data_IF_726425044066
#
_entry.id   IF_726425044066
#
_cell.length_a   1.000
_cell.length_b   1.000
_cell.length_c   1.000
_cell.angle_alpha   90.00
_cell.angle_beta   90.00
_cell.angle_gamma   90.00
#
_symmetry.space_group_name_H-M   'P 1'
#
loop_
_entity.id
_entity.type
_entity.pdbx_description
1 polymer ?
#
# COMPACT_ATOMS: atom_id res chain seq x y z
N UNK A 1 -4.72 -5.45 31.45
CA UNK A 1 -3.63 -6.29 30.82
C UNK A 1 -4.21 -6.69 29.16
N UNK A 2 -3.55 -6.08 28.51
CA UNK A 2 -4.46 -6.69 27.33
C UNK A 2 -4.04 -8.09 27.01
N UNK A 3 -4.62 -9.32 26.54
CA UNK A 3 -4.88 -10.75 26.00
C UNK A 3 -3.44 -11.11 25.45
N UNK A 4 -2.67 -11.83 25.39
CA UNK A 4 -1.45 -12.02 24.87
C UNK A 4 -2.11 -12.65 23.82
N UNK A 5 -2.89 -13.67 23.33
CA UNK A 5 -3.18 -13.71 22.03
C UNK A 5 -3.41 -12.43 21.07
N UNK A 6 -3.92 -11.44 21.75
CA UNK A 6 -4.33 -10.17 20.76
C UNK A 6 -2.92 -9.48 21.01
N UNK A 7 -2.31 -9.65 21.80
CA UNK A 7 -0.79 -9.25 21.87
C UNK A 7 0.30 -9.34 20.64
N UNK A 8 0.20 -10.65 20.52
CA UNK A 8 0.74 -11.35 19.21
C UNK A 8 -0.10 -11.09 18.11
N UNK A 9 -1.20 -11.02 18.17
CA UNK A 9 -1.75 -11.30 16.79
C UNK A 9 -1.73 -9.62 16.26
N UNK A 10 -1.82 -8.84 16.88
CA UNK A 10 -1.87 -6.98 16.69
C UNK A 10 0.38 -7.20 16.03
N UNK A 11 1.34 -7.87 17.05
CA UNK A 11 2.35 -8.40 16.39
C UNK A 11 2.08 -8.31 14.81
N UNK A 12 1.66 -9.50 14.88
CA UNK A 12 1.49 -9.82 13.62
C UNK A 12 0.93 -9.18 12.68
N UNK A 13 -0.03 -8.92 12.80
CA UNK A 13 -0.57 -7.87 11.85
C UNK A 13 -0.11 -6.28 11.24
N UNK A 14 0.80 -6.21 12.35
CA UNK A 14 2.04 -5.08 12.06
C UNK A 14 3.12 -5.53 10.95
N UNK A 15 3.26 -6.58 11.07
CA UNK A 15 4.27 -7.19 10.34
C UNK A 15 4.03 -7.78 8.87
N UNK A 16 2.66 -8.60 8.84
CA UNK A 16 2.28 -8.55 7.64
C UNK A 16 1.71 -7.25 6.81
N UNK A 17 1.27 -6.19 7.52
CA UNK A 17 0.77 -4.75 6.67
C UNK A 17 1.26 -3.91 6.34
N UNK A 18 2.69 -3.82 7.04
CA UNK A 18 3.75 -2.84 6.90
C UNK A 18 5.24 -3.29 6.28
N UNK A 19 5.17 -3.66 5.31
CA UNK A 19 6.18 -4.40 4.27
C UNK A 19 6.85 -3.26 3.07
N UNK A 20 7.98 -2.95 3.05
CA UNK A 20 8.39 -2.27 1.90
C UNK A 20 7.92 -2.57 0.55
N UNK A 21 6.89 -1.65 0.04
CA UNK A 21 7.24 -1.85 -2.00
C UNK A 21 7.53 -0.65 -2.65
N UNK A 22 7.69 -0.73 -3.71
CA UNK A 22 8.42 0.29 -4.39
C UNK A 22 6.84 0.74 -5.58
N UNK A 23 6.83 1.99 -5.55
CA UNK A 23 5.66 2.54 -6.68
C UNK A 23 4.44 2.29 -6.29
N UNK A 24 3.75 2.11 -7.21
CA UNK A 24 1.76 1.66 -7.16
C UNK A 24 2.35 0.26 -7.23
N UNK A 25 1.36 -0.13 -6.04
CA UNK A 25 1.18 -1.86 -5.87
C UNK A 25 0.42 -2.27 -6.76
N UNK A 26 -0.01 -2.06 -7.31
CA UNK A 26 -0.55 -2.83 -8.56
C UNK A 26 0.14 -3.21 -9.88
N UNK A 27 1.10 -2.06 -10.07
CA UNK A 27 1.66 -2.61 -10.60
C UNK A 27 2.82 -3.47 -10.35
N UNK A 28 3.76 -3.31 -9.62
CA UNK A 28 4.24 -4.22 -8.82
C UNK A 28 3.97 -5.36 -8.91
N UNK A 29 2.38 -5.56 -8.64
CA UNK A 29 1.72 -6.77 -8.22
C UNK A 29 1.80 -7.69 -10.08
N UNK A 30 1.73 -6.92 -11.00
CA UNK A 30 1.57 -7.43 -12.12
C UNK A 30 3.03 -7.72 -12.78
N UNK A 31 4.30 -7.25 -12.26
CA UNK A 31 5.24 -7.14 -12.38
C UNK A 31 5.72 -8.75 -11.44
N UNK A 32 5.41 -8.72 -10.24
CA UNK A 32 5.79 -9.72 -9.83
C UNK A 32 4.62 -11.37 -10.53
N UNK A 33 3.79 -11.09 -10.66
CA UNK A 33 2.84 -12.01 -11.34
C UNK A 33 4.07 -12.81 -12.61
N UNK A 34 4.06 -11.62 -13.68
CA UNK A 34 4.63 -11.60 -14.24
C UNK A 34 6.25 -12.12 -14.50
N UNK A 35 7.48 -11.94 -13.16
CA UNK A 35 8.57 -12.50 -13.27
C UNK A 35 8.25 -13.96 -12.98
N UNK A 36 7.24 -14.56 -11.71
CA UNK A 36 6.86 -15.82 -11.18
C UNK A 36 6.34 -16.40 -12.53
N UNK A 37 6.03 -15.96 -13.45
CA UNK A 37 5.10 -16.50 -14.63
C UNK A 37 6.77 -17.30 -15.63
N UNK A 38 7.48 -16.29 -16.10
CA UNK A 38 8.62 -16.59 -16.51
C UNK A 38 9.56 -17.48 -16.53
N UNK A 39 9.30 -17.45 -14.71
CA UNK A 39 10.72 -18.01 -13.80
C UNK A 39 9.88 -19.51 -13.88
N UNK A 40 8.52 -20.37 -13.93
CA UNK A 40 8.16 -20.99 -14.12
C UNK A 40 8.24 -21.49 -15.97
N UNK A 41 7.67 -20.64 -16.93
CA UNK A 41 7.95 -20.99 -18.12
C UNK A 41 9.75 -21.60 -18.75
N UNK A 42 10.77 -20.76 -17.51
CA UNK A 42 11.77 -20.93 -18.11
C UNK A 42 12.90 -20.70 -18.89
N UNK A 43 11.75 -19.13 -19.42
CA UNK A 43 12.63 -18.48 -21.13
C UNK A 43 11.87 -17.23 -21.07
N UNK A 44 12.15 -16.27 -21.78
CA UNK A 44 11.51 -15.34 -22.16
C UNK A 44 10.52 -15.67 -22.67
N UNK A 45 9.37 -15.00 -22.63
CA UNK A 45 8.05 -15.25 -23.32
C UNK A 45 8.26 -14.54 -24.77
N UNK A 46 7.34 -14.93 -26.14
CA UNK A 46 7.04 -14.55 -27.05
C UNK A 46 5.59 -13.94 -27.06
N UNK A 47 5.08 -14.33 -26.52
CA UNK A 47 3.57 -13.86 -26.24
C UNK A 47 3.16 -13.80 -24.77
N UNK A 48 2.30 -12.71 -24.57
CA UNK A 48 2.07 -12.72 -23.34
C UNK A 48 0.18 -12.12 -23.33
N UNK A 49 -0.45 -12.70 -22.71
CA UNK A 49 -2.11 -12.16 -22.03
C UNK A 49 -2.02 -11.66 -20.37
N UNK A 50 -2.62 -10.72 -20.74
CA UNK A 50 -2.73 -10.32 -19.02
C UNK A 50 -4.08 -9.70 -19.17
N UNK A 51 -5.25 -10.73 -18.31
CA UNK A 51 -6.64 -10.71 -17.77
C UNK A 51 -6.19 -10.17 -16.54
N UNK A 52 -7.26 -8.96 -16.37
CA UNK A 52 -7.16 -8.21 -15.35
C UNK A 52 -8.87 -7.86 -14.81
N UNK A 53 -9.06 -7.68 -13.69
CA UNK A 53 -10.33 -7.12 -13.08
C UNK A 53 -10.36 -5.49 -13.53
N UNK A 54 -11.73 -5.18 -13.59
CA UNK A 54 -11.77 -3.63 -13.91
C UNK A 54 -11.23 -2.79 -12.79
N UNK A 55 -10.90 -3.05 -11.45
CA UNK A 55 -10.17 -2.32 -10.71
C UNK A 55 -8.44 -2.07 -10.92
N UNK A 56 -8.06 -3.39 -11.37
CA UNK A 56 -6.39 -3.44 -11.65
C UNK A 56 -6.38 -2.25 -12.81
N UNK A 57 -7.43 -2.63 -14.00
CA UNK A 57 -7.24 -1.49 -15.45
C UNK A 57 -7.47 -0.33 -14.98
N UNK A 58 -8.18 0.00 -13.86
CA UNK A 58 -8.52 1.67 -13.86
C UNK A 58 -7.17 1.83 -12.98
N UNK A 59 -6.70 1.55 -12.00
CA UNK A 59 -5.57 1.87 -11.05
C UNK A 59 -4.57 1.49 -12.03
N UNK A 60 -3.68 1.22 -12.85
CA UNK A 60 -2.86 0.66 -13.33
C UNK A 60 -2.76 1.69 -14.69
N UNK A 61 -3.52 1.91 -15.55
CA UNK A 61 -3.38 2.52 -16.78
C UNK A 61 -2.42 3.46 -16.82
N UNK A 62 -2.52 4.20 -16.55
CA UNK A 62 -1.53 5.73 -15.72
C UNK A 62 -0.62 6.13 -14.84
N UNK A 63 -0.09 4.97 -14.41
CA UNK A 63 0.93 5.29 -13.40
C UNK A 63 2.35 4.76 -14.01
N UNK A 64 2.95 5.39 -13.69
CA UNK A 64 4.59 5.02 -13.96
C UNK A 64 4.78 3.84 -13.15
N UNK A 65 5.28 2.94 -14.11
CA UNK A 65 6.27 1.38 -13.66
C UNK A 65 7.86 2.65 -13.11
N UNK A 66 8.06 2.27 -12.02
CA UNK A 66 9.44 2.20 -11.06
C UNK A 66 10.35 1.62 -12.15
N UNK A 67 11.50 2.04 -12.09
CA UNK A 67 12.79 1.58 -12.92
C UNK A 67 12.43 1.67 -14.01
N UNK A 68 10.80 1.97 -14.84
CA UNK A 68 11.16 1.70 -16.06
C UNK A 68 11.65 2.21 -17.23
N UNK A 69 12.29 3.88 -16.60
CA UNK A 69 12.66 5.15 -17.69
C UNK A 69 11.50 5.69 -17.95
N UNK A 70 10.09 5.89 -16.90
CA UNK A 70 9.05 6.42 -17.33
C UNK A 70 7.84 5.48 -18.60
N UNK A 71 7.65 4.19 -18.24
CA UNK A 71 7.29 3.42 -18.97
C UNK A 71 5.95 3.61 -18.23
N UNK A 72 4.54 3.41 -18.80
CA UNK A 72 3.25 3.43 -18.08
C UNK A 72 2.24 2.69 -18.72
N UNK A 73 1.69 1.84 -17.81
CA UNK A 73 0.49 1.01 -17.96
C UNK A 73 0.71 -0.47 -17.60
N UNK A 74 -0.71 -1.33 -17.88
CA UNK A 74 -0.19 -2.54 -17.43
C UNK A 74 0.49 -3.29 -18.55
N UNK A 75 0.74 -3.03 -19.74
CA UNK A 75 1.67 -3.84 -20.43
C UNK A 75 3.15 -3.29 -19.95
N UNK A 76 3.42 -2.20 -19.75
CA UNK A 76 4.80 -1.88 -19.36
C UNK A 76 5.33 -2.58 -18.03
N UNK A 77 4.37 -2.71 -16.80
CA UNK A 77 4.57 -3.36 -15.87
C UNK A 77 4.76 -4.89 -15.98
N UNK A 78 4.09 -5.92 -16.57
CA UNK A 78 4.21 -6.60 -17.00
C UNK A 78 5.18 -7.22 -17.71
N UNK A 79 5.68 -6.68 -19.43
CA UNK A 79 6.78 -6.89 -20.12
C UNK A 79 7.98 -6.66 -19.13
N UNK A 80 8.16 -5.46 -18.50
CA UNK A 80 9.06 -5.41 -17.98
C UNK A 80 9.46 -6.46 -16.51
N UNK A 81 8.45 -6.38 -16.05
CA UNK A 81 8.44 -7.79 -14.35
C UNK A 81 9.09 -9.30 -15.34
N UNK A 82 8.31 -9.52 -16.89
CA UNK A 82 8.53 -10.75 -17.39
C UNK A 82 10.26 -10.51 -17.85
N UNK A 83 10.82 -9.45 -17.95
CA UNK A 83 11.62 -9.28 -18.74
C UNK A 83 13.50 -9.14 -17.64
N UNK A 84 13.21 -8.72 -16.52
CA UNK A 84 13.29 -7.62 -15.46
C UNK A 84 13.40 -8.26 -14.15
N UNK A 85 12.03 -8.82 -13.75
CA UNK A 85 11.82 -8.51 -12.73
C UNK A 85 12.40 -10.05 -11.83
N UNK A 86 12.98 -9.92 -10.56
CA UNK A 86 13.23 -11.29 -9.73
C UNK A 86 12.12 -11.42 -8.08
N UNK A 87 11.05 -11.92 -8.77
CA UNK A 87 10.13 -12.62 -7.67
C UNK A 87 10.40 -12.85 -6.31
N UNK A 88 11.54 -13.18 -6.18
CA UNK A 88 12.12 -13.60 -4.33
C UNK A 88 11.94 -11.68 -3.97
N UNK A 89 12.04 -11.07 -4.33
CA UNK A 89 11.74 -9.53 -3.71
C UNK A 89 10.71 -9.16 -3.66
N UNK A 90 9.45 -10.14 -4.00
CA UNK A 90 7.93 -9.48 -3.82
C UNK A 90 7.83 -8.38 -4.16
N UNK A 91 7.05 -7.28 -3.61
CA UNK A 91 6.81 -6.23 -3.77
C UNK A 91 8.18 -5.13 -4.56
N UNK A 92 8.91 -5.41 -3.82
CA UNK A 92 10.47 -5.09 -4.50
C UNK A 92 11.03 -5.33 -5.99
N UNK A 93 10.03 -6.17 -7.09
CA UNK A 93 10.48 -7.37 -7.40
C UNK A 93 11.72 -6.52 -9.06
N UNK A 94 11.26 -4.96 -9.43
CA UNK A 94 11.78 -4.46 -9.88
C UNK A 94 13.04 -3.56 -9.54
N UNK A 95 13.35 -3.67 -7.89
CA UNK A 95 14.31 -2.73 -7.80
C UNK A 95 16.13 -2.64 -8.68
N UNK A 96 16.02 -4.12 -9.45
CA UNK A 96 17.47 -4.17 -10.03
C UNK A 96 17.71 -3.76 -11.18
N UNK A 97 16.26 -3.20 -11.66
CA UNK A 97 16.56 -3.55 -13.64
C UNK A 97 16.98 -2.71 -14.33
N UNK A 98 17.69 -3.00 -14.64
CA UNK A 98 19.20 -2.00 -15.43
C UNK A 98 18.97 -1.25 -16.88
N UNK A 99 19.57 -0.82 -17.31
CA UNK A 99 19.37 0.30 -18.89
C UNK A 99 19.01 -0.90 -19.73
N UNK A 100 20.29 -1.82 -19.43
CA UNK A 100 20.29 -2.70 -20.88
C UNK A 100 18.21 -3.19 -21.21
N UNK A 101 18.05 -4.03 -19.48
CA UNK A 101 16.50 -4.65 -19.21
C UNK A 101 15.74 -3.74 -19.96
N UNK A 102 15.81 -1.89 -19.57
CA UNK A 102 14.58 -1.30 -19.94
C UNK A 102 14.53 -1.26 -21.24
N UNK A 103 15.96 -1.36 -21.96
CA UNK A 103 15.80 -1.35 -23.65
C UNK A 103 15.35 -2.81 -24.11
N UNK A 104 15.56 -3.51 -23.63
CA UNK A 104 15.00 -5.06 -23.63
C UNK A 104 13.64 -4.97 -24.02
N UNK A 105 13.08 -4.12 -22.85
CA UNK A 105 11.28 -4.20 -22.69
C UNK A 105 11.22 -3.21 -23.69
N UNK A 106 11.33 -1.99 -23.88
CA UNK A 106 11.30 -1.47 -25.33
C UNK A 106 10.77 -2.18 -26.36
N UNK A 107 11.90 -3.04 -26.62
CA UNK A 107 11.81 -3.39 -27.96
C UNK A 107 10.55 -4.67 -27.66
N UNK A 108 10.36 -5.19 -26.57
CA UNK A 108 9.11 -5.80 -26.76
C UNK A 108 8.00 -5.27 -26.54
N UNK A 109 8.06 -4.60 -26.00
CA UNK A 109 6.76 -3.25 -26.22
C UNK A 109 6.44 -2.94 -27.77
N UNK A 110 7.13 -2.68 -28.15
CA UNK A 110 7.58 -2.01 -29.80
C UNK A 110 6.73 -3.26 -30.55
N UNK A 111 7.01 -4.39 -30.36
CA UNK A 111 6.95 -5.59 -30.62
C UNK A 111 5.26 -6.34 -30.43
N UNK A 112 4.60 -5.50 -29.56
CA UNK A 112 3.13 -5.59 -28.72
C UNK A 112 2.94 -6.97 -28.60
N UNK A 113 3.99 -7.69 -27.84
CA UNK A 113 4.28 -9.08 -27.07
C UNK A 113 3.26 -9.19 -26.07
N UNK A 114 2.49 -8.27 -25.77
CA UNK A 114 1.67 -8.49 -24.34
C UNK A 114 0.41 -7.64 -24.61
N UNK A 115 -0.61 -8.58 -24.87
CA UNK A 115 -2.34 -7.87 -24.66
C UNK A 115 -2.53 -7.85 -23.10
N UNK A 116 -3.87 -7.18 -23.05
CA UNK A 116 -4.70 -6.79 -22.16
C UNK A 116 -5.93 -7.04 -22.67
N UNK A 117 -6.42 -8.21 -21.68
CA UNK A 117 -7.93 -8.30 -21.17
C UNK A 117 -8.68 -7.96 -20.19
N UNK A 118 -10.00 -7.63 -20.63
CA UNK A 118 -10.81 -7.94 -18.86
C UNK A 118 -11.20 -8.91 -18.56
N UNK A 119 -10.98 -8.91 -17.26
CA UNK A 119 -11.68 -10.38 -16.33
C UNK A 119 -12.95 -10.03 -15.88
N UNK A 120 -13.95 -10.41 -16.34
CA UNK A 120 -15.22 -10.86 -15.48
C UNK A 120 -14.78 -11.24 -13.87
N UNK A 121 -14.79 -10.83 -13.17
CA UNK A 121 -14.64 -10.99 -11.80
C UNK A 121 -15.08 -10.22 -10.83
N UNK A 122 -16.14 -10.79 -9.70
CA UNK A 122 -16.14 -10.67 -8.67
C UNK A 122 -14.84 -9.69 -7.62
N UNK A 123 -14.09 -10.62 -7.76
CA UNK A 123 -12.80 -10.22 -6.83
C UNK A 123 -12.12 -9.37 -7.39
N UNK A 124 -12.16 -7.84 -6.70
CA UNK A 124 -11.85 -6.60 -6.57
C UNK A 124 -10.05 -6.63 -7.34
N UNK A 125 -9.23 -7.24 -6.60
CA UNK A 125 -7.65 -8.26 -7.19
C UNK A 125 -7.57 -9.38 -7.39
N UNK A 126 -7.51 -9.30 -8.95
CA UNK A 126 -7.86 -10.32 -9.46
C UNK A 126 -7.10 -10.42 -10.75
N UNK A 127 -6.00 -10.99 -11.28
CA UNK A 127 -5.77 -10.88 -12.70
C UNK A 127 -4.84 -12.14 -12.98
N UNK A 128 -4.88 -12.31 -14.06
CA UNK A 128 -4.21 -13.95 -14.61
C UNK A 128 -3.38 -13.49 -15.44
N UNK A 129 -1.90 -14.04 -15.72
CA UNK A 129 -0.53 -13.43 -16.18
C UNK A 129 -0.50 -14.80 -17.43
N UNK A 130 -0.56 -15.05 -18.67
CA UNK A 130 -0.38 -16.07 -19.21
C UNK A 130 0.73 -15.72 -20.08
N UNK A 131 1.49 -16.92 -20.29
CA UNK A 131 2.82 -16.49 -21.27
C UNK A 131 2.97 -17.67 -22.02
N UNK A 132 3.66 -17.31 -23.06
CA UNK A 132 3.91 -18.98 -24.56
C UNK A 132 5.14 -18.56 -24.89
N UNK A 133 5.93 -19.44 -25.30
CA UNK A 133 7.40 -19.34 -25.75
C UNK A 133 7.37 -20.81 -26.77
N UNK A 134 7.18 -21.03 -27.62
CA UNK A 134 7.11 -22.19 -28.75
C UNK A 134 6.31 -22.51 -28.25
N UNK A 135 6.20 -24.27 -28.22
CA UNK A 135 5.19 -24.95 -27.44
C UNK A 135 4.96 -24.43 -25.65
N UNK A 136 5.70 -24.17 -24.96
CA UNK A 136 5.39 -24.10 -23.52
C UNK A 136 5.01 -23.27 -23.69
N UNK A 137 4.02 -23.25 -22.22
CA UNK A 137 2.78 -22.11 -21.86
C UNK A 137 2.41 -22.35 -20.34
N UNK A 138 2.28 -20.74 -19.72
CA UNK A 138 2.33 -20.77 -18.34
C UNK A 138 1.25 -19.76 -18.30
N UNK A 139 -0.08 -20.38 -17.47
CA UNK A 139 -0.80 -19.46 -16.77
C UNK A 139 -0.35 -19.33 -15.56
N UNK A 140 -0.42 -18.03 -14.54
CA UNK A 140 -0.52 -18.04 -13.21
C UNK A 140 -1.41 -16.56 -12.83
N UNK A 141 -2.33 -17.49 -12.08
CA UNK A 141 -3.40 -16.05 -11.18
C UNK A 141 -3.27 -15.62 -9.75
N UNK A 142 -3.46 -14.57 -9.56
CA UNK A 142 -3.12 -13.83 -8.61
C UNK A 142 -4.33 -13.12 -8.18
N UNK A 143 -5.01 -13.24 -6.44
CA UNK A 143 -6.18 -13.12 -6.14
C UNK A 143 -6.02 -12.51 -4.93
N UNK A 144 -6.98 -12.07 -4.65
CA UNK A 144 -7.27 -11.24 -3.04
C UNK A 144 -5.89 -10.33 -2.56
N UNK A 145 -4.97 -10.56 -3.24
CA UNK A 145 -3.97 -9.89 -2.37
C UNK A 145 -2.55 -9.59 -3.62
N UNK A 146 -1.65 -8.67 -3.36
CA UNK A 146 -0.86 -8.29 -4.69
C UNK A 146 0.26 -9.26 -4.97
N UNK A 147 1.01 -10.44 -3.98
CA UNK A 147 1.48 -11.58 -4.28
C UNK A 147 1.38 -12.86 -3.67
N UNK A 148 -0.06 -12.80 -3.74
CA UNK A 148 -0.91 -14.02 -3.30
C UNK A 148 -1.44 -14.60 -4.68
N UNK A 149 -0.10 -15.82 -5.09
CA UNK A 149 -0.59 -16.65 -6.13
C UNK A 149 -1.46 -17.84 -5.55
N UNK A 150 -2.93 -17.61 -6.13
CA UNK A 150 -3.73 -19.03 -6.28
C UNK A 150 -3.38 -19.95 -7.05
N UNK A 151 -3.14 -20.20 -8.39
CA UNK A 151 -3.14 -20.84 -9.57
C UNK A 151 -1.84 -20.41 -10.59
N UNK A 152 -0.99 -21.77 -10.29
CA UNK A 152 -0.20 -21.82 -11.87
C UNK A 152 -0.06 -23.06 -12.63
N UNK A 153 -0.63 -23.25 -14.25
CA UNK A 153 -0.43 -23.89 -14.45
C UNK A 153 0.71 -23.90 -15.71
N UNK A 154 1.32 -25.09 -16.13
CA UNK A 154 2.22 -25.09 -17.29
C UNK A 154 1.80 -26.09 -17.93
N UNK A 155 1.72 -26.34 -19.19
CA UNK A 155 1.62 -27.06 -20.15
C UNK A 155 0.24 -28.16 -19.80
N UNK A 156 -0.40 -27.46 -19.63
CA UNK A 156 -1.67 -28.21 -18.89
C UNK A 156 -1.72 -28.49 -17.69
N UNK A 157 -0.93 -28.78 -16.88
CA UNK A 157 -0.26 -29.70 -15.47
C UNK A 157 -0.67 -28.33 -15.05
N UNK A 158 -1.77 -28.83 -13.55
CA UNK A 158 -1.70 -27.65 -12.20
C UNK A 158 -0.13 -28.04 -11.53
N UNK A 159 0.38 -27.21 -11.30
CA UNK A 159 1.37 -27.12 -10.47
C UNK A 159 1.19 -26.38 -8.86
N UNK A 160 -0.11 -25.11 -9.23
CA UNK A 160 -0.75 -25.02 -7.73
C UNK A 160 -2.13 -24.78 -8.23
N UNK A 161 -3.00 -25.06 -7.21
CA UNK A 161 -4.38 -24.41 -6.87
C UNK A 161 -4.85 -24.33 -5.32
N UNK A 162 -4.99 -22.85 -5.03
CA UNK A 162 -4.93 -23.12 -4.04
C UNK A 162 -5.81 -21.36 -3.56
N UNK A 163 -7.40 -21.42 -3.96
CA UNK A 163 -8.46 -20.10 -3.61
C UNK A 163 -8.19 -19.62 -2.30
N UNK A 164 -7.11 -19.74 -1.44
CA UNK A 164 -7.31 -19.36 -0.19
C UNK A 164 -7.54 -17.59 -0.31
N UNK A 165 -7.75 -17.22 0.46
CA UNK A 165 -7.72 -15.65 0.89
C UNK A 165 -6.40 -15.21 1.36
N UNK A 166 -5.49 -14.10 1.05
CA UNK A 166 -4.41 -14.02 2.52
C UNK A 166 -5.06 -13.19 3.79
N UNK A 167 -4.51 -14.65 4.52
CA UNK A 167 -5.30 -14.37 5.71
C UNK A 167 -6.03 -15.47 6.61
N UNK A 168 -6.37 -16.66 5.59
CA UNK A 168 -6.95 -17.42 6.11
C UNK A 168 -5.97 -18.68 6.08
N UNK A 169 -4.58 -18.51 5.88
CA UNK A 169 -3.60 -19.45 6.52
C UNK A 169 -3.24 -19.80 7.91
N UNK A 170 -3.16 -21.05 8.39
CA UNK A 170 -3.24 -21.20 9.90
C UNK A 170 -1.77 -20.30 10.83
N UNK A 171 -0.93 -19.98 10.17
CA UNK A 171 0.00 -18.72 10.31
C UNK A 171 -0.39 -17.37 10.28
N UNK A 172 -1.51 -17.05 9.92
CA UNK A 172 -1.51 -15.38 9.73
C UNK A 172 -1.95 -14.87 10.65
N UNK A 173 -2.24 -13.61 11.17
CA UNK A 173 -2.42 -12.63 12.03
C UNK A 173 -4.06 -12.75 12.16
N UNK A 174 -4.77 -12.69 13.37
CA UNK A 174 -6.29 -12.98 13.45
C UNK A 174 -6.97 -11.37 13.29
N UNK A 175 -7.07 -11.19 12.74
CA UNK A 175 -7.96 -9.86 12.15
C UNK A 175 -9.15 -9.23 12.67
N UNK A 176 -9.75 -10.38 12.84
CA UNK A 176 -11.40 -10.50 13.80
C UNK A 176 -10.77 -9.78 15.37
N UNK A 177 -10.13 -10.01 15.48
CA UNK A 177 -9.57 -9.17 17.17
C UNK A 177 -9.34 -7.81 17.19
N UNK A 178 -8.91 -7.29 16.16
CA UNK A 178 -8.87 -6.11 15.87
C UNK A 178 -10.22 -4.92 16.18
N UNK A 179 -10.15 -4.12 17.56
CA UNK A 179 -11.11 -2.97 17.82
C UNK A 179 -10.42 -1.72 18.19
N UNK A 180 -11.08 -0.80 18.63
CA UNK A 180 -10.24 0.61 18.71
C UNK A 180 -10.13 0.52 20.18
N UNK A 181 -10.62 -0.23 21.55
CA UNK A 181 -10.17 0.05 22.69
C UNK A 181 -8.94 -0.97 22.68
N UNK A 182 -8.90 -2.02 22.49
CA UNK A 182 -7.80 -2.95 22.40
C UNK A 182 -6.42 -2.57 21.82
N UNK A 183 -6.66 -1.67 20.19
CA UNK A 183 -5.56 -1.22 19.72
C UNK A 183 -4.95 -0.28 20.75
N UNK A 184 -5.84 0.50 21.50
CA UNK A 184 -5.33 1.64 22.17
C UNK A 184 -5.00 1.02 23.16
N UNK A 185 -5.32 0.25 23.94
CA UNK A 185 -4.31 -0.07 25.25
C UNK A 185 -3.26 -0.92 24.51
N UNK A 186 -3.40 -1.32 23.81
CA UNK A 186 -1.81 -2.08 22.71
C UNK A 186 -1.10 -1.27 22.73
N UNK A 187 -0.85 -0.06 21.97
CA UNK A 187 -0.40 1.45 21.30
C UNK A 187 0.18 1.90 22.77
N UNK A 188 -0.41 2.08 23.99
CA UNK A 188 0.03 1.90 25.36
C UNK A 188 0.70 1.67 26.16
N UNK A 189 1.23 0.40 25.31
CA UNK A 189 1.45 -0.61 26.62
C UNK A 189 2.63 -1.55 26.00
N UNK A 190 2.54 -1.74 24.57
CA UNK A 190 3.42 -2.51 23.61
C UNK A 190 4.98 -2.05 24.21
N UNK A 191 5.54 -3.44 24.18
CA UNK A 191 7.43 -3.17 24.44
C UNK A 191 7.69 -2.64 22.86
N UNK A 192 8.46 -1.54 23.63
CA UNK A 192 8.89 -0.43 22.11
C UNK A 192 9.92 -1.84 21.55
N UNK A 193 10.77 -2.91 21.86
CA UNK A 193 11.23 -3.58 21.03
C UNK A 193 10.93 -4.40 20.00
N UNK A 194 9.76 -4.76 20.31
CA UNK A 194 8.76 -5.95 19.57
C UNK A 194 7.93 -5.35 18.42
N UNK A 195 8.22 -3.94 18.55
CA UNK A 195 7.64 -3.06 17.27
C UNK A 195 8.91 -2.01 16.36
N UNK A 196 9.79 -2.22 16.91
CA UNK A 196 10.88 -0.91 16.68
C UNK A 196 11.78 -1.35 15.21
N UNK A 197 12.00 -2.50 14.74
CA UNK A 197 12.48 -2.71 13.72
C UNK A 197 11.36 -2.03 12.50
N UNK A 198 10.05 -2.22 12.84
CA UNK A 198 9.06 -2.43 11.53
C UNK A 198 8.73 -0.99 11.90
N UNK A 199 8.48 -0.02 12.93
CA UNK A 199 8.30 0.99 13.00
C UNK A 199 9.61 1.99 12.40
N UNK A 200 10.69 2.14 12.43
CA UNK A 200 12.10 2.79 12.14
C UNK A 200 12.29 2.76 10.82
N UNK A 201 11.94 1.54 10.03
CA UNK A 201 11.65 1.13 8.69
C UNK A 201 10.93 2.09 8.05
N UNK A 202 9.58 1.94 8.64
CA UNK A 202 8.18 2.78 8.03
C UNK A 202 9.01 4.66 8.40
N UNK A 203 9.79 4.85 9.42
CA UNK A 203 10.08 6.60 9.58
C UNK A 203 11.00 6.38 8.17
N UNK A 204 12.29 5.94 8.44
CA UNK A 204 13.18 6.02 7.75
C UNK A 204 12.63 6.08 5.81
N UNK A 205 11.93 5.25 5.44
CA UNK A 205 11.85 4.72 4.41
C UNK A 205 10.94 5.78 3.83
N UNK A 206 9.75 6.29 4.18
CA UNK A 206 8.47 6.93 4.16
C UNK A 206 8.88 8.73 4.35
N UNK A 207 10.19 9.07 5.27
CA UNK A 207 10.89 10.24 5.33
C UNK A 207 11.33 10.57 4.35
N UNK A 208 12.45 9.44 4.11
CA UNK A 208 13.47 9.17 2.49
C UNK A 208 12.71 9.89 1.13
N UNK A 209 11.17 9.55 0.80
CA UNK A 209 10.58 9.38 -0.12
C UNK A 209 10.12 11.21 0.33
N UNK A 210 9.45 11.36 1.15
CA UNK A 210 8.88 12.59 1.78
C UNK A 210 10.13 13.65 1.13
N UNK A 211 11.06 13.57 1.61
CA UNK A 211 12.38 14.31 1.31
C UNK A 211 12.48 14.36 0.35
N UNK A 212 13.05 13.47 -0.64
CA UNK A 212 12.76 13.23 -2.76
C UNK A 212 12.17 14.23 -3.27
N UNK A 213 10.78 14.04 -2.86
CA UNK A 213 8.97 14.40 -3.81
C UNK A 213 9.48 15.92 -3.58
N UNK A 214 9.93 17.12 -2.11
CA UNK A 214 10.53 17.94 -2.04
C UNK A 214 11.26 18.74 -3.43
N UNK A 215 12.08 17.50 -3.36
CA UNK A 215 12.73 18.11 -4.59
C UNK A 215 11.91 18.71 -5.94
N UNK A 216 10.87 18.27 -6.29
CA UNK A 216 10.30 19.09 -7.57
C UNK A 216 10.05 18.41 -8.25
N UNK A 217 10.97 16.96 -8.80
CA UNK A 217 11.56 16.69 -9.81
C UNK A 217 9.66 15.47 -10.49
N UNK A 218 9.05 15.23 -9.55
CA UNK A 218 7.98 14.19 -9.40
C UNK A 218 6.99 15.17 -9.92
N UNK A 219 6.09 14.67 -10.35
CA UNK A 219 4.65 15.49 -10.83
C UNK A 219 4.46 16.83 -11.15
N UNK A 220 3.40 17.41 -10.43
CA UNK A 220 3.57 18.93 -10.39
C UNK A 220 3.96 19.79 -9.40
N UNK A 221 5.07 18.87 -8.47
CA UNK A 221 5.73 19.59 -6.92
C UNK A 221 4.49 20.01 -6.03
N UNK A 222 3.36 19.47 -5.99
CA UNK A 222 1.89 19.59 -4.53
C UNK A 222 2.83 20.36 -3.85
N UNK A 223 3.59 19.18 -2.62
CA UNK A 223 4.22 19.29 -1.79
C UNK A 223 5.25 20.54 -1.54
N UNK A 224 5.77 21.17 -2.58
CA UNK A 224 6.63 22.38 -2.51
C UNK A 224 5.41 23.41 -2.74
N UNK A 225 4.24 23.45 -3.75
CA UNK A 225 3.63 24.98 -3.90
C UNK A 225 2.82 25.03 -2.55
N UNK A 226 2.60 23.47 -2.02
CA UNK A 226 1.97 24.09 -0.62
C UNK A 226 2.97 24.52 0.77
N UNK A 227 3.85 24.41 0.50
CA UNK A 227 4.93 25.26 1.52
C UNK A 227 5.60 26.33 1.18
N UNK A 228 5.28 26.80 0.04
CA UNK A 228 5.66 27.92 -0.71
C UNK A 228 4.60 29.44 -0.51
N UNK A 229 3.34 28.49 -0.79
CA UNK A 229 1.89 28.99 -0.71
C UNK A 229 1.63 29.34 0.58
N UNK A 230 1.93 28.58 1.39
CA UNK A 230 1.21 28.50 3.18
C UNK A 230 2.05 29.30 3.94
N UNK A 231 1.39 29.71 4.72
CA UNK A 231 2.33 29.82 6.07
C UNK A 231 3.58 29.03 6.65
N UNK A 232 4.54 28.94 7.23
CA UNK A 232 5.37 27.95 7.50
C UNK A 232 5.23 27.16 9.11
N UNK A 233 4.22 27.21 9.19
CA UNK A 233 3.59 26.16 10.46
C UNK A 233 3.81 24.99 10.21
N UNK A 234 3.35 24.02 11.67
CA UNK A 234 3.72 22.68 11.48
C UNK A 234 2.46 21.65 10.19
N UNK A 235 1.44 22.34 10.57
CA UNK A 235 0.51 21.86 9.83
C UNK A 235 0.68 21.86 8.34
N UNK A 236 1.53 22.86 7.35
CA UNK A 236 2.01 23.17 6.33
C UNK A 236 2.67 22.26 5.74
N UNK A 237 3.88 21.92 6.79
CA UNK A 237 4.71 20.86 6.69
C UNK A 237 4.12 19.70 6.53
N UNK A 238 3.13 19.46 7.51
CA UNK A 238 3.05 17.99 7.49
C UNK A 238 2.02 17.69 6.17
N UNK A 239 1.18 18.65 5.74
CA UNK A 239 0.67 18.44 4.58
C UNK A 239 1.54 18.44 2.96
N UNK A 240 2.51 19.11 3.12
CA UNK A 240 3.62 19.50 2.45
C UNK A 240 4.59 17.86 2.05
N UNK A 241 5.27 17.90 3.43
CA UNK A 241 6.05 16.33 2.98
C UNK A 241 5.10 15.49 2.16
N UNK A 242 3.73 15.04 3.17
CA UNK A 242 2.86 13.44 2.76
C UNK A 242 2.36 13.76 1.26
N UNK A 243 2.10 14.90 0.95
CA UNK A 243 1.69 15.00 -0.75
C UNK A 243 2.94 15.20 -1.13
N UNK A 244 4.14 15.23 -0.94
CA UNK A 244 5.55 15.30 -1.95
C UNK A 244 5.81 13.83 -1.46
N UNK A 245 5.58 13.16 -0.46
CA UNK A 245 6.23 11.58 -0.74
C UNK A 245 5.41 10.65 -1.93
N UNK A 246 3.80 11.19 -1.40
CA UNK A 246 2.71 10.67 -2.46
C UNK A 246 3.04 10.80 -4.09
N UNK A 247 3.31 11.93 -4.40
CA UNK A 247 3.49 12.33 -5.60
C UNK A 247 4.25 11.80 -6.12
N UNK A 248 5.70 11.80 -5.25
CA UNK A 248 7.03 11.08 -5.55
C UNK A 248 6.63 9.70 -6.35
N UNK A 249 6.29 9.19 -4.97
CA UNK A 249 6.15 7.51 -5.27
C UNK A 249 4.90 6.96 -6.63
N UNK A 250 3.56 8.47 -6.89
CA UNK A 250 3.23 8.30 -8.11
C UNK A 250 3.60 8.57 -9.30
N UNK A 251 4.73 9.25 -9.26
CA UNK A 251 5.56 9.69 -10.19
C UNK A 251 6.69 8.86 -10.52
N UNK A 252 6.84 7.84 -10.07
CA UNK A 252 8.26 6.96 -10.55
C UNK A 252 9.24 7.26 -9.98
N UNK A 253 9.26 7.61 -8.57
CA UNK A 253 10.35 7.31 -7.63
C UNK A 253 10.84 5.69 -7.38
N UNK A 254 11.77 5.85 -7.54
CA UNK A 254 11.97 4.51 -7.03
C UNK A 254 12.73 3.95 -6.17
N UNK A 255 12.13 4.72 -4.68
CA UNK A 255 12.56 4.92 -3.31
C UNK A 255 11.27 3.99 -3.07
N UNK A 256 11.38 3.35 -1.86
CA UNK A 256 10.73 2.45 -1.69
C UNK A 256 9.81 2.67 -0.34
N UNK A 257 8.71 2.80 -0.08
CA UNK A 257 7.87 3.03 1.06
C UNK A 257 7.69 1.83 2.00
N UNK A 258 7.32 2.15 3.25
CA UNK A 258 6.38 1.14 3.90
C UNK A 258 4.94 2.00 3.62
N UNK A 259 4.47 0.69 3.21
CA UNK A 259 2.79 0.51 2.79
C UNK A 259 2.25 0.01 3.93
N UNK A 260 0.63 0.29 4.21
CA UNK A 260 0.27 -0.22 4.94
C UNK A 260 -1.04 -0.34 3.98
N UNK A 261 -1.98 -1.74 4.38
CA UNK A 261 -3.25 -2.41 3.81
C UNK A 261 -3.10 -2.21 2.82
N UNK A 262 -1.92 -2.87 1.96
CA UNK A 262 -1.51 -2.80 0.65
C UNK A 262 -1.42 -1.45 -0.11
N UNK A 263 -1.02 -0.64 0.46
CA UNK A 263 -1.28 0.99 -0.34
C UNK A 263 -0.06 1.91 0.29
N UNK A 264 0.90 2.12 -0.49
CA UNK A 264 2.22 2.96 -0.21
C UNK A 264 1.71 4.09 0.11
N UNK A 265 0.41 4.79 -0.83
CA UNK A 265 0.13 6.16 0.06
C UNK A 265 -0.66 6.05 0.99
N UNK A 266 -1.02 4.94 1.87
CA UNK A 266 -2.04 5.29 2.96
C UNK A 266 -1.07 4.90 4.01
N UNK A 267 0.23 3.56 3.78
CA UNK A 267 1.52 4.09 4.58
C UNK A 267 2.22 5.00 4.81
N UNK A 268 2.18 6.49 4.03
CA UNK A 268 2.85 7.85 4.18
C UNK A 268 1.55 8.20 4.53
N UNK A 269 0.35 8.38 4.54
CA UNK A 269 -0.84 9.42 5.04
C UNK A 269 -1.04 8.87 6.26
N UNK A 270 -0.43 7.74 7.04
CA UNK A 270 -0.80 7.37 8.53
C UNK A 270 0.33 7.74 9.35
N UNK A 271 1.70 7.55 8.45
CA UNK A 271 3.17 7.75 9.32
C UNK A 271 3.56 9.35 9.34
N UNK A 272 3.85 10.12 8.09
CA UNK A 272 4.74 10.82 7.74
C UNK A 272 4.04 12.10 8.41
N UNK A 273 2.72 12.57 8.63
CA UNK A 273 2.04 13.40 9.60
C UNK A 273 2.50 13.39 11.12
N UNK A 274 1.75 12.13 11.21
CA UNK A 274 3.04 12.13 12.98
C UNK A 274 4.30 11.73 12.84
N UNK A 275 5.29 11.75 12.01
CA UNK A 275 6.69 12.04 12.26
C UNK A 275 6.97 13.62 12.39
N UNK A 276 6.31 14.03 11.34
CA UNK A 276 7.05 15.34 11.21
C UNK A 276 6.44 16.37 12.68
N UNK A 277 5.44 15.98 13.00
CA UNK A 277 4.58 16.32 14.27
C UNK A 277 5.26 16.23 15.55
N UNK A 278 5.63 14.83 15.94
CA UNK A 278 6.79 14.65 16.96
C UNK A 278 8.13 14.77 16.81
N UNK A 279 8.62 15.82 15.54
CA UNK A 279 9.94 16.02 15.46
C UNK A 279 10.01 17.32 15.93
N UNK A 280 8.98 17.93 15.12
CA UNK A 280 8.58 19.86 15.53
C UNK A 280 8.12 20.09 16.78
N UNK A 281 7.53 18.92 17.47
CA UNK A 281 7.12 18.95 19.04
C UNK A 281 8.30 18.08 19.93
N UNK A 282 9.60 17.90 19.52
CA UNK A 282 10.53 17.32 20.26
C UNK A 282 10.28 16.36 20.79
N UNK A 283 9.12 15.33 20.41
CA UNK A 283 8.86 13.81 21.36
C UNK A 283 9.52 13.22 21.65
N UNK A 284 9.53 12.28 22.60
CA UNK A 284 10.65 11.24 22.66
C UNK A 284 10.32 10.23 21.76
N UNK A 285 11.07 9.22 21.52
CA UNK A 285 10.91 8.42 20.12
C UNK A 285 9.88 7.25 20.68
N UNK A 286 9.42 6.83 21.68
CA UNK A 286 8.79 5.39 22.64
C UNK A 286 7.14 6.49 22.27
N UNK A 287 7.32 7.88 22.22
CA UNK A 287 5.69 8.63 21.76
C UNK A 287 5.46 8.29 20.78
N UNK A 288 6.38 8.67 19.72
CA UNK A 288 6.26 8.85 18.22
C UNK A 288 6.21 7.02 18.06
N UNK A 289 6.88 6.06 18.53
CA UNK A 289 6.40 4.80 17.91
C UNK A 289 5.21 4.26 18.80
N UNK A 290 4.63 4.43 19.99
CA UNK A 290 3.26 4.31 20.32
C UNK A 290 2.07 4.91 19.17
N UNK A 291 2.47 6.07 18.34
CA UNK A 291 1.40 6.73 17.87
C UNK A 291 1.42 6.05 16.96
N UNK A 292 2.80 5.95 15.88
CA UNK A 292 2.86 4.87 14.66
C UNK A 292 2.32 3.69 14.63
N UNK A 293 2.22 2.89 15.89
CA UNK A 293 1.57 1.45 15.83
C UNK A 293 0.01 1.73 16.33
N UNK A 294 -0.59 2.70 16.61
CA UNK A 294 -1.98 3.26 16.89
C UNK A 294 -2.34 3.47 15.60
N UNK A 295 -1.42 4.38 15.07
CA UNK A 295 -1.73 5.14 13.51
C UNK A 295 -2.32 3.56 12.54
N UNK A 296 -1.26 2.81 12.29
CA UNK A 296 -1.19 1.60 11.57
C UNK A 296 -2.41 0.66 11.74
N UNK A 297 -2.28 0.71 13.03
CA UNK A 297 -3.29 -0.80 13.44
C UNK A 297 -5.26 -0.34 13.13
N UNK A 298 -4.90 1.10 13.38
CA UNK A 298 -6.50 1.54 13.17
C UNK A 298 -6.95 2.15 11.56
N UNK A 299 -5.65 1.95 10.63
CA UNK A 299 -5.72 2.04 9.35
C UNK A 299 -5.90 0.82 8.77
N UNK A 300 -5.31 -0.28 9.52
CA UNK A 300 -5.86 -1.45 9.11
C UNK A 300 -7.48 -1.92 9.32
N UNK A 301 -8.07 -1.45 10.77
CA UNK A 301 -8.94 -1.97 11.51
C UNK A 301 -10.17 -1.24 10.05
N UNK A 302 -9.65 -0.18 10.17
CA UNK A 302 -10.94 0.90 9.43
C UNK A 302 -10.77 0.21 7.54
N UNK A 303 -9.81 -0.38 7.29
CA UNK A 303 -9.70 -0.73 5.70
C UNK A 303 -10.23 -2.06 5.77
N UNK A 304 -11.06 -3.17 6.66
CA UNK A 304 -11.25 -4.18 6.82
C UNK A 304 -13.08 -3.90 6.84
N UNK A 305 -13.38 -2.36 6.19
CA UNK A 305 -14.82 -2.19 5.94
C UNK A 305 -14.87 -1.62 4.86
N UNK A 306 -14.00 -1.39 4.16
CA UNK A 306 -13.81 -1.14 2.60
C UNK A 306 -13.14 -2.10 1.75
N UNK A 307 -11.83 -2.67 2.66
CA UNK A 307 -11.38 -3.70 1.57
C UNK A 307 -10.10 -3.60 1.18
N UNK A 308 -9.07 -4.12 0.39
CA UNK A 308 -7.81 -3.54 0.39
C UNK A 308 -7.86 -2.26 -0.75
N UNK A 309 -8.42 -3.09 -1.77
CA UNK A 309 -8.93 -2.06 -3.33
C UNK A 309 -10.26 -1.42 -3.46
N UNK A 310 -10.13 -0.28 -3.33
CA UNK A 310 -11.39 0.38 -3.49
C UNK A 310 -11.55 1.46 -4.35
N UNK A 311 -12.35 1.91 -4.86
CA UNK A 311 -12.45 3.13 -5.30
C UNK A 311 -12.03 4.59 -4.29
N UNK A 312 -12.09 4.31 -3.61
CA UNK A 312 -12.38 5.35 -2.06
C UNK A 312 -10.99 4.88 -1.66
N UNK A 313 -10.62 6.25 -1.58
CA UNK A 313 -9.10 6.42 -1.44
C UNK A 313 -8.37 6.05 -0.24
N UNK A 314 -7.84 4.83 0.16
CA UNK A 314 -7.55 4.45 1.11
C UNK A 314 -6.28 5.55 1.99
N UNK A 315 -5.64 6.59 1.41
CA UNK A 315 -5.01 7.55 2.18
C UNK A 315 -6.47 8.50 2.79
N UNK A 316 -7.61 8.86 2.32
CA UNK A 316 -8.47 9.23 3.25
C UNK A 316 -8.54 8.41 4.52
N UNK A 317 -8.70 7.34 4.41
CA UNK A 317 -8.90 6.27 5.82
C UNK A 317 -7.56 6.78 6.61
N UNK A 318 -6.52 6.55 6.18
CA UNK A 318 -5.20 6.45 6.47
C UNK A 318 -4.96 7.78 7.32
N UNK A 319 -5.18 9.10 6.56
CA UNK A 319 -5.28 10.80 7.07
C UNK A 319 -6.39 10.63 8.13
N UNK A 320 -7.29 9.58 8.21
CA UNK A 320 -8.41 9.83 9.77
C UNK A 320 -7.50 9.18 10.54
N UNK A 321 -7.13 8.09 10.19
CA UNK A 321 -6.37 7.49 11.39
C UNK A 321 -5.22 8.34 12.25
N UNK A 322 -4.51 8.76 11.07
CA UNK A 322 -3.15 9.62 11.81
C UNK A 322 -3.89 10.98 12.29
N UNK A 323 -4.69 11.32 11.91
CA UNK A 323 -6.11 12.56 12.89
C UNK A 323 -6.29 12.00 14.42
N UNK A 324 -6.75 11.08 14.34
CA UNK A 324 -7.33 10.31 15.55
C UNK A 324 -5.61 10.21 16.49
N UNK A 325 -4.82 9.51 15.81
CA UNK A 325 -3.54 9.15 16.71
C UNK A 325 -2.93 10.59 17.07
N UNK A 326 -3.22 11.66 16.13
CA UNK A 326 -2.81 13.10 16.87
C UNK A 326 -3.08 13.55 17.37
N UNK A 327 -4.50 13.53 17.81
CA UNK A 327 -5.55 13.95 18.72
C UNK A 327 -5.11 13.15 20.31
N UNK A 328 -4.95 11.69 19.60
CA UNK A 328 -4.60 10.90 21.01
C UNK A 328 -2.80 11.55 21.67
N UNK A 329 -2.00 11.88 20.67
CA UNK A 329 -0.79 12.11 20.89
C UNK A 329 -1.38 13.92 22.38
N UNK A 330 -2.08 14.55 21.95
CA UNK A 330 -2.54 15.72 22.74
C UNK A 330 -3.22 14.80 23.69
N UNK A 331 -3.61 14.06 23.80
CA UNK A 331 -3.90 13.06 25.35
C UNK A 331 -2.99 12.49 25.76
N UNK A 332 -2.00 12.27 24.68
CA UNK A 332 -0.19 11.28 25.74
C UNK A 332 1.01 12.66 26.08
N UNK A 333 0.15 13.36 25.28
CA UNK A 333 0.87 14.78 26.40
C UNK A 333 0.28 15.53 27.14
N UNK A 334 -0.77 14.82 27.55
CA UNK A 334 -2.09 15.27 28.53
C UNK A 334 -1.57 14.34 29.37
N UNK A 335 -1.53 13.52 28.67
CA UNK A 335 -0.43 12.31 29.78
C UNK A 335 0.34 12.06 30.34
N UNK A 336 1.51 12.57 29.68
CA UNK A 336 3.00 12.68 30.43
C UNK A 336 2.74 14.53 30.78
N UNK A 337 1.75 15.18 30.78
CA UNK A 337 1.61 16.27 31.79
C UNK A 337 0.65 16.09 33.14
N UNK A 338 -0.09 15.15 32.82
CA UNK A 338 -0.52 14.47 34.03
C UNK A 338 0.06 13.40 35.01
N UNK A 339 1.38 12.83 34.50
CA UNK A 339 2.44 12.24 35.07
C UNK A 339 2.87 13.11 36.26
N UNK A 340 2.98 14.47 35.31
CA UNK A 340 3.42 15.51 36.21
C UNK A 340 2.37 16.20 37.30
N UNK A 341 1.34 15.61 37.91
CA UNK A 341 0.30 16.00 38.94
C UNK A 341 -0.72 16.92 38.51
N UNK A 342 -1.10 16.33 36.91
CA UNK A 342 -2.54 17.10 36.17
C UNK A 342 -3.37 15.93 35.72
N UNK A 343 -4.95 16.51 35.91
CA UNK A 343 -5.92 15.10 35.74
C UNK A 343 -6.56 15.58 34.14
N UNK A 344 -6.57 15.10 33.20
CA UNK A 344 -7.10 14.99 31.90
C UNK A 344 -8.30 13.36 31.96
N UNK A 345 -9.64 13.77 32.07
CA UNK A 345 -10.30 12.93 31.85
C UNK A 345 -11.15 12.55 31.02
N UNK A 346 -11.36 13.67 30.18
CA UNK A 346 -12.91 14.24 29.62
C UNK A 346 -12.82 13.41 27.91
N UNK A 347 -11.16 13.58 27.31
CA UNK A 347 -11.12 12.84 26.21
C UNK A 347 -11.44 11.43 25.60
N UNK A 348 -11.09 10.66 26.42
CA UNK A 348 -11.38 9.42 25.98
C UNK A 348 -12.56 8.92 25.55
N UNK A 349 -14.08 9.53 25.78
CA UNK A 349 -15.01 9.43 25.71
C UNK A 349 -15.90 9.99 23.87
N UNK A 350 -15.06 11.44 24.09
CA UNK A 350 -15.80 11.99 22.76
C UNK A 350 -14.58 11.32 21.69
N UNK A 351 -13.55 10.77 21.73
CA UNK A 351 -12.42 10.26 20.64
C UNK A 351 -12.88 8.70 20.40
N UNK A 352 -13.67 8.05 21.24
CA UNK A 352 -14.08 6.89 20.99
C UNK A 352 -15.54 7.07 19.75
N UNK A 353 -15.71 8.37 20.34
CA UNK A 353 -17.13 8.49 19.58
C UNK A 353 -16.85 9.28 18.15
N UNK A 354 -16.11 10.01 18.22
CA UNK A 354 -15.86 10.70 16.67
C UNK A 354 -15.06 9.41 16.06
N UNK A 355 -14.32 8.47 16.26
CA UNK A 355 -13.21 7.31 15.65
C UNK A 355 -14.29 6.15 14.81
N UNK A 356 -15.49 6.19 16.40
CA UNK A 356 -16.61 4.77 15.45
C UNK A 356 -17.38 5.48 14.40
N UNK A 357 -17.68 6.92 14.40
CA UNK A 357 -18.37 7.57 13.39
C UNK A 357 -17.43 7.85 12.05
N UNK A 358 -16.31 8.03 12.48
CA UNK A 358 -15.41 8.42 10.86
C UNK A 358 -15.25 6.57 10.58
N UNK A 359 -15.28 5.38 11.38
CA UNK A 359 -15.14 4.40 10.73
C UNK A 359 -16.29 4.13 9.82
N UNK A 360 -17.67 4.19 10.64
CA UNK A 360 -18.85 3.78 10.04
C UNK A 360 -19.10 4.55 8.76
N UNK A 361 -18.61 6.25 8.95
CA UNK A 361 -18.65 6.94 7.79
C UNK A 361 -17.92 6.25 6.12
N UNK A 362 -16.38 6.12 6.90
CA UNK A 362 -15.34 5.60 5.63
C UNK A 362 -15.90 4.33 4.97
N UNK A 363 -16.84 2.84 5.94
CA UNK A 363 -17.04 1.92 5.92
C UNK A 363 -18.38 1.96 4.87
N UNK A 364 -19.32 3.14 4.89
CA UNK A 364 -20.59 3.17 4.01
C UNK A 364 -20.27 3.62 2.92
N UNK A 365 -19.23 5.17 2.28
CA UNK A 365 -18.90 5.86 1.40
C UNK A 365 -18.14 4.81 0.56
N UNK A 366 -16.75 4.07 1.07
CA UNK A 366 -16.03 2.92 0.57
C UNK A 366 -17.38 2.07 -0.20
N UNK A 367 -17.95 1.79 0.65
CA UNK A 367 -18.64 0.26 0.01
C UNK A 367 -19.83 0.72 -1.22
N UNK A 368 -20.54 1.89 -0.85
CA UNK A 368 -21.94 2.26 -1.53
C UNK A 368 -21.63 3.62 -2.67
N UNK A 369 -21.16 4.27 -1.82
CA UNK A 369 -21.01 5.67 -2.50
C UNK A 369 -20.26 5.73 -3.70
N UNK A 370 -18.91 5.10 -3.88
CA UNK A 370 -18.07 5.43 -5.03
C UNK A 370 -18.40 4.10 -6.23
N UNK A 371 -19.50 3.03 -6.01
CA UNK A 371 -19.44 1.91 -6.67
C UNK A 371 -20.33 2.25 -8.16
N UNK A 372 -20.88 3.23 -8.14
CA UNK A 372 -21.24 3.71 -9.89
C UNK A 372 -20.30 4.68 -10.35
N UNK A 373 -19.47 5.29 -9.61
CA UNK A 373 -18.48 6.14 -10.41
C UNK A 373 -17.49 5.11 -10.99
N UNK A 374 -17.15 4.34 -9.93
CA UNK A 374 -16.12 3.16 -10.00
C UNK A 374 -16.40 2.62 -11.86
N UNK A 375 -17.71 2.47 -11.98
CA UNK A 375 -17.97 1.70 -13.49
C UNK A 375 -18.24 2.53 -14.51
N UNK A 376 -18.45 4.03 -13.93
CA UNK A 376 -18.36 4.77 -15.15
C UNK A 376 -16.58 5.28 -15.26
N UNK A 377 -16.03 5.46 -14.60
CA UNK A 377 -14.76 5.71 -14.94
C UNK A 377 -13.94 4.18 -15.51
N UNK A 378 -14.12 2.95 -15.23
CA UNK A 378 -14.01 1.70 -15.79
C UNK A 378 -14.53 1.61 -17.65
N UNK A 379 -15.97 2.41 -18.05
CA UNK A 379 -16.31 2.51 -18.74
C UNK A 379 -15.78 3.08 -19.76
N UNK A 380 -15.18 4.20 -19.15
CA UNK A 380 -14.53 5.59 -20.15
C UNK A 380 -12.98 5.28 -20.44
N UNK A 381 -12.36 4.71 -20.11
CA UNK A 381 -11.40 3.89 -20.03
C UNK A 381 -11.49 2.39 -21.01
N UNK A 382 -12.25 1.76 -21.14
CA UNK A 382 -12.04 0.62 -21.96
C UNK A 382 -12.76 1.38 -23.21
N UNK A 383 -13.37 1.99 -23.50
CA UNK A 383 -14.23 2.95 -24.61
C UNK A 383 -12.70 3.56 -25.65
N UNK A 384 -11.33 3.26 -24.59
CA UNK A 384 -10.19 4.68 -25.35
C UNK A 384 -8.98 3.52 -25.94
N UNK A 385 -9.17 1.94 -25.45
CA UNK A 385 -8.39 1.22 -25.90
C UNK A 385 -9.19 0.65 -27.27
#
# INVERSE_FOLDING_TARGET
MLDERIYESYIGILKEEMVPAMGCTEPIALAYGAARAREVLGKEPEHITAKCSGNIIKNVRCVIIPNSGGLTGIEAGVVLGAVAGNASLNMEVLSNVNEFERKRCRELLDKKICKVELLDSPVVLHFIIEMQAGDDTVSLEIKYDHINVTKIVKNQEVLLDSDHKSGETPAAADRTLLNLEDIKTFADTVEIDDVKEIIENQIRSNMAIAHEGMTGKYGLGIGRIIRETYSNDMLTKMRGLTAAASEARMGGCDMPVVINSGSGNQGIACSVPLIVYAREMELPDYVLYRALVFSNLLTVYQKQYIGKLSAFCGAVSASCAAKIAASLDAAFLAHHLAMNGQSYAPYTGILKEEAGETISCVGQIGKEGMKETDKEILRIMLERV
#
